data_IF_077237997356
#
_entry.id   IF_077237997356
#
_cell.length_a   1.000
_cell.length_b   1.000
_cell.length_c   1.000
_cell.angle_alpha   90.00
_cell.angle_beta   90.00
_cell.angle_gamma   90.00
#
_symmetry.space_group_name_H-M   'P 1'
#
loop_
_entity.id
_entity.type
_entity.pdbx_description
1 polymer ?
#
# COMPACT_ATOMS: atom_id res chain seq x y z
N UNK A 1 21.42 -14.36 16.21
CA UNK A 1 21.60 -13.05 16.03
C UNK A 1 21.70 -12.20 15.32
N UNK A 2 22.39 -12.43 13.56
CA UNK A 2 22.46 -11.83 12.60
C UNK A 2 21.10 -11.64 12.03
N UNK A 3 20.08 -12.51 12.56
CA UNK A 3 19.05 -12.59 11.97
C UNK A 3 18.01 -11.42 12.51
N UNK A 4 18.18 -11.37 13.76
CA UNK A 4 17.71 -10.44 14.74
C UNK A 4 18.06 -8.79 14.08
N UNK A 5 19.43 -8.86 13.94
CA UNK A 5 19.79 -7.60 13.88
C UNK A 5 19.05 -7.10 12.06
N UNK A 6 19.32 -7.76 10.96
CA UNK A 6 18.34 -7.86 10.02
C UNK A 6 17.27 -7.44 10.28
N UNK A 7 16.09 -8.27 11.01
CA UNK A 7 15.02 -7.67 11.08
C UNK A 7 14.27 -6.19 11.75
N UNK A 8 15.37 -6.20 12.56
CA UNK A 8 15.47 -4.80 13.14
C UNK A 8 15.96 -3.63 12.91
N UNK A 9 16.98 -3.91 11.45
CA UNK A 9 17.29 -2.87 10.74
C UNK A 9 16.68 -2.05 10.19
N UNK A 10 16.51 -0.54 10.09
CA UNK A 10 15.52 -0.04 9.46
C UNK A 10 16.20 -0.29 8.04
N UNK A 11 15.10 -0.44 7.33
CA UNK A 11 15.00 -1.05 5.92
C UNK A 11 15.39 0.30 5.05
N UNK A 12 17.01 0.41 4.35
CA UNK A 12 17.03 1.57 4.10
C UNK A 12 16.08 2.68 3.38
N UNK A 13 15.55 1.48 2.80
CA UNK A 13 14.47 2.13 1.42
C UNK A 13 13.32 1.36 1.40
N UNK A 14 12.09 1.45 2.35
CA UNK A 14 10.68 -0.01 1.97
C UNK A 14 10.89 0.24 0.16
N UNK A 15 10.62 1.06 -0.73
CA UNK A 15 10.47 1.00 -1.35
C UNK A 15 11.27 0.47 -2.28
N UNK A 16 12.44 0.42 -1.91
CA UNK A 16 13.66 -0.28 -2.64
C UNK A 16 12.97 -1.72 -2.03
N UNK A 17 12.38 -2.27 -1.27
CA UNK A 17 12.34 -3.62 -0.77
C UNK A 17 11.26 -4.22 -1.13
N UNK A 18 10.50 -3.38 -1.73
CA UNK A 18 8.98 -3.70 -2.41
C UNK A 18 9.71 -4.17 -4.32
N UNK A 19 10.15 -3.27 -4.56
CA UNK A 19 11.00 -3.57 -5.87
C UNK A 19 11.67 -4.76 -5.86
N UNK A 20 12.08 -5.18 -5.17
CA UNK A 20 12.71 -6.58 -4.95
C UNK A 20 11.81 -7.38 -5.40
N UNK A 21 10.34 -7.71 -4.27
CA UNK A 21 9.22 -8.43 -4.53
C UNK A 21 8.60 -8.36 -5.92
N UNK A 22 8.75 -7.09 -7.01
CA UNK A 22 8.45 -7.36 -8.12
C UNK A 22 7.29 -6.28 -8.00
N UNK A 23 7.01 -5.34 -7.55
CA UNK A 23 6.54 -3.87 -7.39
C UNK A 23 7.58 -2.74 -8.31
N UNK A 24 6.97 -2.10 -8.98
CA UNK A 24 7.55 -0.84 -9.53
C UNK A 24 7.75 0.36 -8.64
N UNK A 25 8.37 1.25 -8.69
CA UNK A 25 8.72 2.00 -8.12
C UNK A 25 7.03 3.08 -7.56
N UNK A 26 6.74 3.49 -8.80
CA UNK A 26 5.41 3.95 -8.22
C UNK A 26 4.49 3.09 -7.59
N UNK A 27 4.13 1.37 -7.87
CA UNK A 27 3.22 0.77 -6.80
C UNK A 27 4.02 0.53 -5.36
N UNK A 28 5.45 0.59 -5.02
CA UNK A 28 6.26 0.35 -3.69
C UNK A 28 5.80 1.90 -3.12
N UNK A 29 5.66 3.10 -3.48
CA UNK A 29 5.28 4.27 -3.14
C UNK A 29 4.00 4.14 -2.56
N UNK A 30 3.08 3.47 -3.59
CA UNK A 30 1.57 3.98 -2.55
C UNK A 30 1.47 2.69 -1.81
N UNK A 31 2.18 1.51 -2.09
CA UNK A 31 1.63 0.52 -1.12
C UNK A 31 2.30 1.03 0.80
N UNK A 32 3.62 1.59 0.29
CA UNK A 32 4.30 2.19 1.20
C UNK A 32 2.88 2.99 1.91
N UNK A 33 2.51 3.79 1.47
CA UNK A 33 1.61 4.76 2.04
C UNK A 33 0.37 4.21 2.58
N UNK A 34 -0.39 3.07 1.97
CA UNK A 34 -1.27 2.30 2.62
C UNK A 34 -0.87 1.71 4.04
N UNK A 35 0.15 1.00 3.88
CA UNK A 35 0.06 0.37 5.16
C UNK A 35 1.16 1.33 6.31
N UNK A 36 1.51 2.28 5.61
CA UNK A 36 1.77 2.98 7.02
C UNK A 36 0.27 3.87 7.67
N UNK A 37 -0.35 4.05 6.62
CA UNK A 37 -1.84 5.07 6.86
C UNK A 37 -3.01 4.20 7.10
N UNK A 38 -3.26 3.38 6.13
CA UNK A 38 -4.77 2.84 5.76
C UNK A 38 -5.08 1.42 6.26
N UNK A 39 -4.14 0.41 5.62
CA UNK A 39 -4.39 -1.17 5.73
C UNK A 39 -4.97 -1.17 3.91
N UNK A 40 -6.50 -0.22 4.14
CA UNK A 40 -6.88 -0.54 2.93
C UNK A 40 -7.16 0.47 1.58
N UNK A 41 -7.32 0.14 0.10
CA UNK A 41 -7.35 1.30 -0.83
C UNK A 41 -8.58 1.16 -1.60
N UNK A 42 -8.83 1.97 -2.25
CA UNK A 42 -9.45 1.62 -3.59
C UNK A 42 -8.71 1.99 -4.85
N UNK A 43 -9.09 0.80 -5.92
CA UNK A 43 -8.52 1.23 -7.10
C UNK A 43 -8.50 3.11 -7.62
N UNK A 44 -9.52 3.54 -7.29
CA UNK A 44 -9.19 4.82 -7.80
C UNK A 44 -8.00 5.77 -7.19
N UNK A 45 -7.62 5.42 -6.02
CA UNK A 45 -6.64 6.15 -4.89
C UNK A 45 -5.39 5.75 -5.30
N UNK A 46 -5.48 5.01 -6.62
CA UNK A 46 -3.96 3.97 -6.71
C UNK A 46 -3.74 5.16 -8.11
N UNK A 47 -5.13 5.42 -8.54
CA UNK A 47 -4.74 5.85 -10.07
C UNK A 47 -4.70 7.31 -9.67
N UNK A 48 -5.14 7.69 -8.88
CA UNK A 48 -4.77 9.07 -8.63
C UNK A 48 -3.70 9.92 -8.10
N UNK A 49 -2.99 8.15 -7.31
CA UNK A 49 -1.57 8.92 -6.61
C UNK A 49 -0.44 8.57 -7.95
N UNK A 50 -0.48 8.05 -8.81
CA UNK A 50 0.29 8.05 -10.11
C UNK A 50 -0.40 8.74 -11.02
N UNK A 51 -1.55 9.65 -10.91
CA UNK A 51 -2.27 10.66 -12.19
C UNK A 51 -2.01 9.86 -13.09
N UNK A 52 -2.96 9.12 -13.45
CA UNK A 52 -3.12 8.18 -14.67
C UNK A 52 -4.26 7.62 -14.05
N UNK A 53 -5.08 7.16 -15.16
CA UNK A 53 -6.65 6.59 -15.30
C UNK A 53 -6.17 5.53 -16.28
N UNK A 54 -5.70 4.72 -16.38
CA UNK A 54 -5.69 3.88 -17.35
C UNK A 54 -5.59 2.49 -16.35
N UNK A 55 -6.35 1.47 -16.61
CA UNK A 55 -7.00 0.04 -15.71
C UNK A 55 -5.74 -0.17 -16.18
N UNK A 56 -4.80 -0.99 -17.12
CA UNK A 56 -4.08 -1.40 -17.10
C UNK A 56 -2.68 -1.43 -16.08
N UNK A 57 -2.62 -0.26 -15.57
CA UNK A 57 -1.22 -0.18 -14.79
C UNK A 57 -2.25 -0.53 -13.40
N UNK A 58 -3.43 0.06 -12.71
CA UNK A 58 -3.99 -0.67 -11.73
C UNK A 58 -4.60 -2.41 -11.33
N UNK A 59 -4.35 -2.79 -12.82
CA UNK A 59 -4.98 -4.11 -13.11
C UNK A 59 -3.44 -4.62 -12.93
N UNK A 60 -2.44 -4.19 -13.26
CA UNK A 60 -1.18 -4.94 -13.04
C UNK A 60 -0.57 -5.47 -11.61
N UNK A 61 -0.52 -4.17 -10.87
CA UNK A 61 -0.70 -3.83 -8.97
C UNK A 61 -1.59 -4.98 -8.78
N UNK A 62 -2.98 -4.85 -8.75
CA UNK A 62 -3.67 -6.00 -8.41
C UNK A 62 -3.20 -7.24 -8.83
N UNK A 63 -3.26 -7.77 -9.58
CA UNK A 63 -2.52 -9.36 -9.69
C UNK A 63 -1.61 -9.47 -9.31
N UNK A 64 -0.60 -8.62 -9.39
CA UNK A 64 0.94 -8.96 -8.35
C UNK A 64 0.59 -8.99 -7.14
N UNK A 65 -0.23 -8.44 -6.63
CA UNK A 65 -0.09 -8.50 -4.92
C UNK A 65 -1.06 -9.26 -5.02
N UNK A 66 -2.25 -9.68 -5.67
CA UNK A 66 -3.51 -10.97 -4.90
C UNK A 66 -2.55 -12.22 -5.74
N UNK A 67 -1.91 -12.40 -6.34
CA UNK A 67 -1.26 -13.48 -6.91
C UNK A 67 -0.25 -14.22 -6.07
N UNK A 68 0.71 -12.79 -5.05
CA UNK A 68 1.22 -12.96 -4.18
C UNK A 68 1.16 -13.34 -2.64
N UNK A 69 -0.04 -12.77 -2.72
CA UNK A 69 -0.83 -13.48 -1.31
C UNK A 69 -0.52 -11.76 -0.40
N UNK A 70 -0.05 -10.72 -1.18
CA UNK A 70 -0.30 -9.55 -0.26
C UNK A 70 -1.47 -8.53 -0.21
N UNK A 71 -2.43 -8.66 -1.25
CA UNK A 71 -3.43 -8.36 -1.40
C UNK A 71 -4.81 -8.89 -1.35
N UNK A 72 -5.93 -8.84 -0.92
CA UNK A 72 -6.99 -9.34 -0.51
C UNK A 72 -7.87 -8.58 -1.53
N UNK A 73 -9.05 -8.78 -1.78
CA UNK A 73 -10.26 -7.92 -2.46
C UNK A 73 -11.74 -8.30 -0.99
N UNK A 74 -12.48 -7.53 -1.13
CA UNK A 74 -14.10 -7.53 -0.02
C UNK A 74 -14.61 -6.57 -1.25
N UNK A 75 -15.35 -7.80 -1.54
CA UNK A 75 -16.81 -6.62 -2.43
C UNK A 75 -18.09 -6.33 -1.22
N UNK A 76 -18.28 -5.38 -1.49
CA UNK A 76 -19.47 -4.62 -0.66
C UNK A 76 -20.82 -4.41 -1.24
N UNK A 77 -21.90 -4.45 -0.54
CA UNK A 77 -23.43 -4.72 -1.49
C UNK A 77 -23.25 -3.55 -2.52
N UNK A 78 -22.51 -2.11 -2.34
CA UNK A 78 -23.30 -1.24 -3.84
C UNK A 78 -21.80 -1.75 -4.72
N UNK A 79 -21.45 -2.59 -4.84
CA UNK A 79 -20.63 -2.61 -6.01
C UNK A 79 -19.01 -2.28 -6.23
N UNK A 80 -18.52 -1.84 -4.46
CA UNK A 80 -17.89 -1.63 -3.88
C UNK A 80 -16.87 -2.62 -4.13
N UNK A 81 -15.59 -2.34 -4.61
CA UNK A 81 -14.38 -3.61 -4.10
C UNK A 81 -13.12 -2.60 -3.79
N UNK A 82 -12.84 -3.27 -2.82
CA UNK A 82 -11.67 -2.68 -1.44
C UNK A 82 -10.98 -3.54 -1.41
N UNK A 83 -9.78 -3.56 -1.70
CA UNK A 83 -8.34 -4.07 -1.81
C UNK A 83 -7.88 -3.90 0.02
N UNK A 84 -7.49 -4.87 0.19
CA UNK A 84 -6.87 -4.48 1.99
C UNK A 84 -5.17 -5.47 1.58
N UNK A 85 -4.54 -4.31 2.15
CA UNK A 85 -3.13 -4.97 2.76
C UNK A 85 -2.61 -5.60 3.39
N UNK A 86 -2.72 -7.05 3.15
CA UNK A 86 -2.93 -7.94 4.26
C UNK A 86 -1.42 -8.92 4.86
N UNK A 87 -0.33 -8.32 4.24
CA UNK A 87 0.27 -9.39 4.25
C UNK A 87 1.90 -9.23 5.60
N UNK A 88 1.73 -9.97 6.47
CA UNK A 88 2.73 -9.70 7.59
C UNK A 88 3.98 -9.38 6.81
N UNK A 89 4.34 -10.19 5.78
CA UNK A 89 5.87 -9.73 4.90
C UNK A 89 6.24 -8.26 4.43
N UNK A 90 5.33 -7.44 4.01
CA UNK A 90 5.11 -6.34 3.73
C UNK A 90 4.91 -4.95 4.47
N UNK A 91 4.18 -5.37 6.18
CA UNK A 91 4.47 -4.80 6.77
C UNK A 91 6.30 -5.14 7.92
N UNK A 92 6.45 -6.11 7.48
CA UNK A 92 7.48 -5.95 8.19
C UNK A 92 8.54 -5.46 7.63
N UNK A 93 8.50 -5.35 5.98
CA UNK A 93 9.36 -4.73 5.15
C UNK A 93 9.80 -3.40 5.24
N UNK A 94 8.30 -2.68 6.15
CA UNK A 94 8.40 -1.15 6.99
C UNK A 94 8.67 -1.24 8.32
N UNK A 95 8.62 -2.04 8.82
CA UNK A 95 9.08 -1.76 10.66
C UNK A 95 7.73 -2.14 11.10
N UNK A 96 7.02 -2.18 10.45
CA UNK A 96 5.16 -2.34 10.71
C UNK A 96 4.51 -3.62 11.22
N UNK A 97 5.60 -4.79 11.29
CA UNK A 97 4.50 -6.27 11.42
C UNK A 97 3.53 -6.58 12.21
N UNK A 98 3.46 -5.84 13.29
CA UNK A 98 2.78 -5.62 14.37
C UNK A 98 1.13 -4.48 14.19
N UNK A 99 1.56 -4.44 12.92
CA UNK A 99 0.46 -3.27 12.71
C UNK A 99 -0.94 -3.63 12.73
N UNK A 100 -1.97 -3.03 13.28
CA UNK A 100 -3.11 -3.59 13.11
C UNK A 100 -3.80 -3.21 11.78
N UNK A 101 -3.53 -2.63 10.64
CA UNK A 101 -3.57 -2.12 9.57
C UNK A 101 -4.01 -3.32 8.93
N UNK A 102 -2.99 -4.58 8.94
CA UNK A 102 -2.53 -5.63 8.65
C UNK A 102 -4.64 -6.51 8.93
N UNK A 103 -4.62 -6.47 9.74
CA UNK A 103 -6.08 -7.16 10.04
C UNK A 103 -7.07 -6.69 10.02
N UNK A 104 -8.27 -7.54 9.32
CA UNK A 104 -9.25 -7.27 8.41
C UNK A 104 -10.29 -6.26 9.85
N UNK A 105 -11.04 -5.20 9.34
CA UNK A 105 -11.76 -4.24 9.90
C UNK A 105 -12.89 -4.45 10.03
N UNK A 106 -13.88 -4.11 10.28
CA UNK A 106 -15.64 -3.73 9.99
C UNK A 106 -15.65 -2.51 9.42
N UNK A 107 -16.89 -2.71 8.66
CA UNK A 107 -17.27 -1.51 8.17
C UNK A 107 -17.02 -0.32 8.29
N UNK A 108 -17.30 0.34 9.13
CA UNK A 108 -17.08 1.16 9.48
C UNK A 108 -15.79 1.77 9.87
N UNK A 109 -14.92 1.20 9.86
CA UNK A 109 -13.42 1.22 9.77
C UNK A 109 -13.17 1.36 8.96
N UNK A 110 -13.26 0.21 7.60
CA UNK A 110 -12.72 -0.16 6.35
C UNK A 110 -12.97 1.30 6.24
N UNK A 111 -14.10 2.12 6.26
CA UNK A 111 -14.53 3.65 5.39
C UNK A 111 -13.79 4.84 5.72
N UNK A 112 -13.34 4.07 7.31
CA UNK A 112 -12.48 5.66 8.27
C UNK A 112 -11.02 5.24 7.48
N UNK A 113 -10.57 4.40 7.59
CA UNK A 113 -9.43 4.10 6.85
C UNK A 113 -9.47 4.49 5.33
N UNK A 114 -10.44 4.51 4.72
CA UNK A 114 -9.96 4.78 2.87
C UNK A 114 -10.08 6.14 3.36
N UNK A 115 -10.96 7.16 4.33
CA UNK A 115 -11.22 8.28 4.25
C UNK A 115 -9.35 9.06 4.64
N UNK A 116 -8.42 8.48 5.64
CA UNK A 116 -7.34 8.55 6.19
C UNK A 116 -6.49 8.72 4.61
N UNK A 117 -6.49 7.71 3.80
CA UNK A 117 -5.45 7.45 2.64
C UNK A 117 -5.93 8.80 1.49
N UNK A 118 -7.54 8.73 1.35
CA UNK A 118 -7.91 9.95 0.76
C UNK A 118 -7.08 11.18 1.16
N UNK A 119 -7.03 11.68 2.32
CA UNK A 119 -6.48 12.26 3.60
C UNK A 119 -4.50 12.85 3.28
N UNK A 120 -4.08 11.27 3.11
CA UNK A 120 -2.88 11.38 3.07
C UNK A 120 -2.63 11.76 1.42
N UNK A 121 -3.10 11.50 0.78
CA UNK A 121 -3.03 11.29 -1.04
C UNK A 121 -3.18 12.76 -1.42
N UNK A 122 -3.87 13.47 -0.75
CA UNK A 122 -4.38 14.72 -1.04
C UNK A 122 -3.34 15.51 -0.61
N UNK A 123 -2.55 15.55 0.80
CA UNK A 123 -1.65 16.20 1.42
C UNK A 123 -0.15 16.29 2.27
N UNK A 124 -0.60 14.86 1.45
CA UNK A 124 1.10 14.05 1.84
C UNK A 124 1.80 13.41 0.37
N UNK A 125 0.73 13.45 -0.21
CA UNK A 125 1.29 13.10 -1.73
C UNK A 125 2.53 14.26 -1.97
N UNK A 126 2.24 14.93 -2.07
CA UNK A 126 2.88 16.37 -2.58
C UNK A 126 4.30 16.37 -2.09
N UNK A 127 4.47 16.33 -0.88
CA UNK A 127 5.94 16.07 -0.50
C UNK A 127 6.73 14.60 -1.21
N UNK A 128 5.59 13.76 -1.01
CA UNK A 128 6.10 12.21 -1.69
C UNK A 128 6.76 12.33 -3.01
N UNK A 129 5.89 13.22 -3.91
CA UNK A 129 5.71 13.49 -5.36
C UNK A 129 7.20 14.40 -5.61
N UNK A 130 7.17 15.59 -4.44
CA UNK A 130 8.12 16.58 -5.09
C UNK A 130 9.38 15.73 -4.45
N UNK A 131 10.06 15.13 -4.22
CA UNK A 131 10.92 14.05 -3.96
C UNK A 131 11.58 13.25 -5.67
N UNK A 132 10.27 12.96 -6.12
CA UNK A 132 10.17 12.05 -7.01
C UNK A 132 9.97 12.59 -8.26
N UNK A 133 9.28 13.92 -8.41
CA UNK A 133 9.32 14.82 -9.49
C UNK A 133 10.26 15.32 -9.86
N UNK A 134 11.07 15.38 -9.11
CA UNK A 134 12.82 15.87 -9.03
C UNK A 134 14.04 14.99 -9.85
N UNK A 135 13.25 13.78 -10.05
CA UNK A 135 13.96 12.56 -10.17
C UNK A 135 14.26 12.09 -12.01
#
# INVERSE_FOLDING_TARGET
MAANLIDNLPVCDPIIALESLGYTEREAGFLYLVAAHSGYFLRRQFDYFIDRNKGSIAMRLLEKGQTAGHIEFLDYKQGWRVYHLCSRTIYRLFGHRESQLRRRKGDAQVRARLMALDYVLENDSDHFQIGRAHV
#
